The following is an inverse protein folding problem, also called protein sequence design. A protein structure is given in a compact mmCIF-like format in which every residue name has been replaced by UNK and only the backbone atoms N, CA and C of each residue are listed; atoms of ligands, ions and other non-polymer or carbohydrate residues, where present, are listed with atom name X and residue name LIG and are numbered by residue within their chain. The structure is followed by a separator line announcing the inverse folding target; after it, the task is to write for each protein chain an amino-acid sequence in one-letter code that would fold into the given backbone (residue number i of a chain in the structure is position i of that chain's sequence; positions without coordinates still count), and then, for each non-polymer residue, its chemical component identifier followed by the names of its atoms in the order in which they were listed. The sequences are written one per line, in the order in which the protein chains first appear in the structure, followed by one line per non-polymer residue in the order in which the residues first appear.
data_IF_038045241446
#
_entry.id   IF_038045241446
#
_cell.length_a   1.000
_cell.length_b   1.000
_cell.length_c   1.000
_cell.angle_alpha   90.00
_cell.angle_beta   90.00
_cell.angle_gamma   90.00
#
_symmetry.space_group_name_H-M   'P 1'
#
loop_
_entity.id
_entity.type
_entity.pdbx_description
1 polymer ?
#
# COMPACT_ATOMS: atom_id res chain seq x y z
N UNK A 1 12.63 -32.08 -2.42
CA UNK A 1 11.54 -32.99 -2.36
C UNK A 1 10.47 -31.76 -2.86
N UNK A 2 9.92 -32.07 -4.72
CA UNK A 2 8.73 -30.59 -4.62
C UNK A 2 7.22 -31.47 -3.88
N UNK A 3 6.78 -30.15 -3.21
CA UNK A 3 5.60 -30.66 -2.25
C UNK A 3 4.40 -30.95 -3.05
N UNK A 4 3.62 -31.76 -2.68
CA UNK A 4 2.57 -32.43 -3.37
C UNK A 4 1.48 -31.32 -4.00
N UNK A 5 1.43 -29.93 -3.28
CA UNK A 5 0.76 -28.74 -4.05
C UNK A 5 1.14 -28.31 -5.31
N UNK A 6 2.65 -28.32 -5.77
CA UNK A 6 2.96 -27.71 -6.80
C UNK A 6 2.05 -28.32 -7.80
N UNK A 7 1.80 -29.20 -8.24
CA UNK A 7 0.95 -29.96 -9.35
C UNK A 7 -0.57 -29.54 -8.97
N UNK A 8 -1.24 -28.79 -8.41
CA UNK A 8 -2.79 -28.59 -7.91
C UNK A 8 -2.70 -27.09 -8.74
N UNK A 9 -3.61 -26.66 -8.97
CA UNK A 9 -4.30 -25.70 -9.82
C UNK A 9 -4.21 -24.32 -9.25
N UNK A 10 -3.97 -23.14 -9.49
CA UNK A 10 -4.06 -21.85 -8.79
C UNK A 10 -5.68 -21.68 -8.51
N UNK A 11 -6.40 -22.26 -9.49
CA UNK A 11 -7.77 -22.45 -9.43
C UNK A 11 -8.26 -23.01 -7.60
N UNK A 12 -7.68 -24.57 -7.71
CA UNK A 12 -8.08 -24.85 -6.49
C UNK A 12 -7.46 -24.59 -5.17
N UNK A 13 -6.16 -23.73 -5.45
CA UNK A 13 -5.25 -23.47 -4.38
C UNK A 13 -6.11 -22.06 -3.50
N UNK A 14 -6.86 -21.87 -4.63
CA UNK A 14 -7.78 -20.21 -3.76
C UNK A 14 -8.48 -21.06 -2.81
N UNK A 15 -9.30 -22.03 -3.69
CA UNK A 15 -10.46 -23.03 -3.13
C UNK A 15 -10.13 -23.21 -1.83
N UNK A 16 -8.99 -24.05 -1.69
CA UNK A 16 -8.45 -24.41 -0.05
C UNK A 16 -7.79 -23.29 0.74
N UNK A 17 -7.77 -22.29 0.10
CA UNK A 17 -7.19 -21.30 0.87
C UNK A 17 -8.16 -20.63 1.54
N UNK A 18 -9.49 -20.06 0.97
CA UNK A 18 -10.60 -19.89 1.20
C UNK A 18 -11.65 -21.00 2.03
N UNK A 19 -11.45 -22.59 2.42
CA UNK A 19 -12.29 -23.08 2.97
C UNK A 19 -11.87 -23.39 4.25
N UNK A 20 -12.85 -22.82 5.27
CA UNK A 20 -13.34 -22.67 6.62
C UNK A 20 -12.75 -24.40 7.60
N UNK A 21 -13.31 -25.69 6.35
CA UNK A 21 -12.94 -26.81 6.52
C UNK A 21 -11.41 -27.71 6.64
N UNK A 22 -10.35 -26.70 5.80
CA UNK A 22 -9.72 -26.98 5.27
C UNK A 22 -8.52 -26.91 6.51
N UNK A 23 -7.24 -27.71 6.89
CA UNK A 23 -6.46 -27.74 8.06
C UNK A 23 -5.60 -26.71 7.81
N UNK A 24 -5.16 -25.71 8.99
CA UNK A 24 -4.20 -24.72 8.84
C UNK A 24 -3.39 -25.03 7.96
N UNK A 25 -2.62 -26.49 8.45
CA UNK A 25 -1.33 -26.52 7.22
C UNK A 25 -1.49 -26.42 5.96
N UNK A 26 -2.62 -27.24 5.40
CA UNK A 26 -2.67 -27.23 4.33
C UNK A 26 -3.09 -25.97 3.47
N UNK A 27 -3.46 -25.02 4.37
CA UNK A 27 -4.20 -23.56 4.30
C UNK A 27 -2.86 -22.70 4.11
N UNK A 28 -2.22 -23.03 4.41
CA UNK A 28 -0.54 -22.18 4.64
C UNK A 28 0.00 -22.47 3.49
N UNK A 29 0.13 -23.89 3.09
CA UNK A 29 1.19 -24.77 2.17
C UNK A 29 0.17 -24.14 1.04
N UNK A 30 -1.17 -23.59 0.78
CA UNK A 30 -2.11 -23.50 -0.33
C UNK A 30 -1.39 -21.81 -0.39
N UNK A 31 -1.58 -21.05 0.22
CA UNK A 31 -0.96 -19.62 0.39
C UNK A 31 0.07 -19.62 0.07
N UNK A 32 1.24 -20.23 0.31
CA UNK A 32 2.68 -20.42 0.29
C UNK A 32 2.70 -20.14 -1.37
N UNK A 33 2.24 -21.15 -1.39
CA UNK A 33 2.34 -21.47 -3.22
C UNK A 33 1.55 -20.30 -3.99
N UNK A 34 0.51 -20.26 -3.63
CA UNK A 34 -0.19 -19.09 -4.48
C UNK A 34 0.54 -17.62 -4.36
N UNK A 35 1.45 -17.40 -3.54
CA UNK A 35 2.34 -16.05 -2.95
C UNK A 35 3.41 -16.40 -3.94
N UNK A 36 4.19 -17.49 -4.05
CA UNK A 36 5.02 -17.63 -5.28
C UNK A 36 4.99 -17.79 -6.72
N UNK A 37 3.34 -18.09 -6.73
CA UNK A 37 2.80 -18.20 -8.44
C UNK A 37 2.80 -16.72 -8.20
N UNK A 38 1.73 -15.85 -7.93
CA UNK A 38 1.79 -14.43 -7.82
C UNK A 38 3.58 -13.80 -8.12
N UNK A 39 4.39 -14.20 -7.64
CA UNK A 39 5.93 -13.37 -7.73
C UNK A 39 6.75 -13.83 -8.95
N UNK A 40 5.94 -15.26 -9.15
CA UNK A 40 6.26 -15.73 -10.70
C UNK A 40 5.21 -15.27 -11.74
N UNK A 41 4.51 -14.26 -11.66
CA UNK A 41 3.85 -13.94 -12.52
C UNK A 41 2.82 -15.26 -13.35
N UNK A 42 2.72 -16.22 -12.76
CA UNK A 42 1.73 -17.35 -13.23
C UNK A 42 0.59 -17.14 -12.69
N UNK A 43 -0.74 -17.63 -13.49
CA UNK A 43 -1.99 -17.48 -13.71
C UNK A 43 -2.50 -15.75 -13.41
N UNK A 44 -1.67 -15.03 -13.31
CA UNK A 44 -1.91 -13.00 -13.13
C UNK A 44 -3.88 -12.89 -13.50
N UNK A 45 -4.63 -13.48 -14.66
CA UNK A 45 -5.20 -13.13 -15.05
C UNK A 45 -6.41 -13.44 -14.00
N UNK A 46 -6.04 -14.62 -13.23
CA UNK A 46 -6.89 -15.10 -11.49
C UNK A 46 -6.72 -14.30 -10.43
N UNK A 47 -5.69 -13.46 -10.67
CA UNK A 47 -5.48 -12.49 -9.39
C UNK A 47 -6.54 -11.11 -10.28
N UNK A 48 -6.09 -10.79 -10.94
CA UNK A 48 -7.09 -9.69 -11.57
C UNK A 48 -8.55 -10.19 -11.47
N UNK A 49 -9.05 -11.19 -11.51
CA UNK A 49 -10.55 -11.54 -11.39
C UNK A 49 -11.09 -11.53 -9.67
N UNK A 50 -9.81 -11.78 -9.10
CA UNK A 50 -10.00 -11.93 -7.68
C UNK A 50 -10.09 -10.25 -7.74
N UNK A 51 -9.43 -9.08 -7.60
CA UNK A 51 -9.34 -7.70 -7.93
C UNK A 51 -10.35 -7.10 -8.09
N UNK A 52 -11.23 -7.50 -9.30
CA UNK A 52 -12.23 -7.31 -9.86
C UNK A 52 -13.44 -8.08 -9.42
N UNK A 53 -13.27 -9.04 -8.23
CA UNK A 53 -14.70 -9.43 -7.60
C UNK A 53 -15.31 -8.80 -7.24
N UNK A 54 -16.36 -8.74 -7.08
CA UNK A 54 -17.78 -7.97 -6.20
C UNK A 54 -17.36 -8.42 -4.91
N UNK A 55 -17.29 -9.89 -4.33
CA UNK A 55 -16.42 -10.59 -3.35
C UNK A 55 -15.64 -9.62 -2.33
N UNK A 56 -15.74 -9.11 -1.38
CA UNK A 56 -15.23 -8.27 -0.53
C UNK A 56 -14.05 -9.67 0.04
N UNK A 57 -14.78 -10.52 0.07
CA UNK A 57 -13.56 -11.68 0.49
C UNK A 57 -12.66 -11.85 -0.56
N UNK A 58 -12.59 -11.62 -1.61
CA UNK A 58 -11.85 -12.25 -3.31
C UNK A 58 -10.79 -11.18 -3.24
N UNK A 59 -11.72 -9.61 -3.08
CA UNK A 59 -10.81 -8.69 -3.18
C UNK A 59 -9.45 -8.41 -1.55
N UNK A 60 -10.11 -8.64 -0.56
CA UNK A 60 -8.89 -8.97 0.53
C UNK A 60 -8.17 -9.80 0.60
N UNK A 61 -8.24 -10.77 -0.69
CA UNK A 61 -7.65 -12.44 -0.50
C UNK A 61 -6.81 -11.55 -1.83
N UNK A 62 -7.26 -11.38 -2.71
CA UNK A 62 -6.25 -10.38 -3.74
C UNK A 62 -5.10 -9.59 -3.39
N UNK A 63 -5.68 -8.60 -2.52
CA UNK A 63 -5.09 -7.63 -1.48
C UNK A 63 -4.02 -8.56 -0.61
N UNK A 64 -3.86 -9.12 0.12
CA UNK A 64 -3.16 -9.87 0.74
C UNK A 64 -2.50 -10.98 0.14
N UNK A 65 -2.34 -11.27 -1.40
CA UNK A 65 -1.10 -11.80 -1.70
C UNK A 65 -0.56 -10.90 -3.00
N UNK A 66 -1.02 -9.67 -3.38
CA UNK A 66 0.13 -8.71 -4.04
C UNK A 66 0.91 -7.88 -2.73
N UNK A 67 0.55 -7.99 -1.58
CA UNK A 67 1.07 -7.60 -0.56
C UNK A 67 2.50 -8.76 0.00
N UNK A 68 2.02 -9.84 -0.13
CA UNK A 68 2.74 -10.55 0.19
C UNK A 68 3.80 -11.10 -1.07
N UNK A 69 3.58 -11.31 -2.17
CA UNK A 69 4.22 -11.67 -3.40
C UNK A 69 5.21 -10.75 -3.84
N UNK A 70 5.26 -9.37 -3.38
CA UNK A 70 6.32 -8.20 -3.61
C UNK A 70 5.76 -8.03 -5.38
N UNK A 71 4.81 -8.40 -5.84
CA UNK A 71 5.11 -8.58 -7.04
C UNK A 71 4.75 -7.28 -7.89
N UNK A 72 5.23 -7.28 -9.22
CA UNK A 72 5.57 -5.78 -9.52
C UNK A 72 5.23 -5.87 -11.32
N UNK A 73 4.34 -6.89 -11.99
CA UNK A 73 3.60 -7.10 -13.08
C UNK A 73 2.76 -6.00 -13.30
N UNK A 74 3.03 -5.64 -14.57
CA UNK A 74 2.35 -3.89 -15.03
C UNK A 74 1.16 -5.01 -15.51
N UNK A 75 0.86 -6.18 -16.21
CA UNK A 75 -0.30 -6.58 -16.42
C UNK A 75 -1.21 -6.50 -15.21
N UNK A 76 -1.05 -6.23 -13.42
CA UNK A 76 -1.75 -5.84 -12.95
C UNK A 76 -2.16 -4.57 -12.72
N UNK A 77 -1.51 -3.55 -13.78
CA UNK A 77 -2.07 -2.09 -13.21
C UNK A 77 -3.05 -1.27 -13.39
N UNK A 78 -3.99 -1.83 -14.21
CA UNK A 78 -5.44 -1.66 -14.36
C UNK A 78 -6.25 -1.78 -12.95
N UNK A 79 -5.98 -3.09 -12.80
CA UNK A 79 -6.92 -3.65 -11.81
C UNK A 79 -6.32 -2.51 -10.37
N UNK A 80 -4.93 -2.96 -10.39
CA UNK A 80 -4.70 -2.15 -8.54
C UNK A 80 -4.87 -0.68 -8.42
N UNK A 81 -5.03 -0.21 -9.62
CA UNK A 81 -5.64 1.60 -9.84
C UNK A 81 -6.98 1.50 -8.64
N UNK A 82 -7.86 0.46 -9.58
CA UNK A 82 -8.95 0.43 -8.80
C UNK A 82 -8.81 0.59 -7.49
N UNK A 83 -8.43 -0.46 -6.48
CA UNK A 83 -8.15 -0.34 -5.15
C UNK A 83 -7.66 0.49 -4.42
N UNK A 84 -7.35 1.27 -5.07
CA UNK A 84 -7.36 2.58 -4.75
C UNK A 84 -8.89 3.78 -4.03
N UNK A 85 -9.80 3.27 -4.41
CA UNK A 85 -11.24 3.45 -4.72
C UNK A 85 -11.88 2.28 -4.32
N UNK A 86 -11.73 1.43 -3.13
CA UNK A 86 -12.07 0.17 -2.84
C UNK A 86 -12.56 0.55 -1.01
N UNK A 87 -13.72 0.12 -0.64
CA UNK A 87 -14.30 -0.08 0.56
C UNK A 87 -12.93 -0.12 1.77
N UNK A 88 -12.62 -1.37 1.31
CA UNK A 88 -11.91 -1.91 1.78
C UNK A 88 -10.06 -1.47 2.08
N UNK A 89 -9.74 -1.27 3.65
CA UNK A 89 -8.26 -0.41 3.54
C UNK A 89 -7.03 -1.26 3.19
N UNK A 90 -7.38 -2.78 3.85
CA UNK A 90 -6.53 -3.93 3.39
C UNK A 90 -6.26 -3.53 1.43
N UNK A 91 -7.07 -3.23 0.64
CA UNK A 91 -7.22 -3.03 -1.00
C UNK A 91 -6.16 -1.83 -1.34
N UNK A 92 -6.45 -0.94 -0.63
CA UNK A 92 -6.32 0.57 -0.76
C UNK A 92 -4.94 0.61 -0.18
N UNK A 93 -4.33 -0.10 1.10
CA UNK A 93 -2.63 -0.29 1.31
C UNK A 93 -2.43 -1.15 0.57
N UNK A 94 -2.72 -2.50 -0.32
CA UNK A 94 -2.07 -3.22 -1.18
C UNK A 94 -2.28 -2.00 -2.38
N UNK A 95 -2.60 -1.17 -2.78
CA UNK A 95 -2.42 -0.68 -3.90
C UNK A 95 -0.98 0.39 -3.77
N UNK A 96 -0.91 1.06 -2.37
CA UNK A 96 0.47 1.78 -2.00
C UNK A 96 1.38 1.20 -2.17
N UNK A 97 1.34 -0.07 -1.30
CA UNK A 97 2.53 -1.19 -1.44
C UNK A 97 2.77 -1.47 -3.18
N UNK A 98 2.07 -1.63 -3.83
CA UNK A 98 2.06 -2.17 -5.31
C UNK A 98 3.00 -1.24 -5.95
N UNK A 99 2.18 -0.14 -5.76
CA UNK A 99 3.30 1.39 -6.05
C UNK A 99 4.79 1.43 -5.69
N UNK A 100 4.54 1.64 -4.65
CA UNK A 100 5.78 1.40 -3.72
C UNK A 100 7.28 0.66 -4.52
N UNK A 101 6.56 -0.41 -4.35
CA UNK A 101 7.54 -1.73 -4.99
C UNK A 101 8.28 -1.54 -6.43
N UNK A 102 7.16 -1.33 -7.09
CA UNK A 102 7.08 -1.04 -8.47
C UNK A 102 7.81 0.19 -9.24
N UNK A 103 7.66 1.26 -8.21
CA UNK A 103 8.27 2.42 -8.94
C UNK A 103 7.21 3.04 -9.70
N UNK A 104 6.57 2.68 -10.33
CA UNK A 104 5.08 3.10 -11.09
C UNK A 104 4.94 4.91 -10.61
N UNK A 105 4.59 5.30 -11.64
CA UNK A 105 4.26 6.73 -11.46
C UNK A 105 3.89 7.43 -12.52
N UNK A 106 2.76 7.71 -12.62
CA UNK A 106 1.29 8.86 -13.45
C UNK A 106 0.78 9.10 -13.16
N UNK A 107 -0.20 9.99 -13.99
CA UNK A 107 -0.95 10.98 -13.78
C UNK A 107 -2.30 10.01 -13.01
N UNK A 108 -2.49 9.02 -12.93
CA UNK A 108 -3.42 8.13 -12.32
C UNK A 108 -2.83 7.70 -11.26
N UNK A 109 -2.07 6.74 -10.97
CA UNK A 109 -1.08 6.53 -9.44
C UNK A 109 -0.98 8.04 -8.67
N UNK A 110 -0.86 9.45 -9.84
CA UNK A 110 -0.80 10.27 -8.52
C UNK A 110 -2.40 10.72 -7.60
N UNK A 111 -3.22 10.96 -8.46
CA UNK A 111 -4.68 11.23 -7.76
C UNK A 111 -5.01 10.06 -7.22
N UNK A 112 -4.47 8.46 -7.53
CA UNK A 112 -5.10 7.62 -6.49
C UNK A 112 -3.88 7.96 -5.38
N UNK A 113 -2.90 7.81 -5.24
CA UNK A 113 -2.19 8.06 -3.97
C UNK A 113 -2.51 9.40 -3.27
N UNK A 114 -3.10 10.44 -3.85
CA UNK A 114 -3.81 11.45 -3.01
C UNK A 114 -5.15 10.92 -2.25
N UNK A 115 -5.85 10.47 -3.03
CA UNK A 115 -7.32 9.76 -2.13
C UNK A 115 -6.17 8.48 -0.81
N UNK A 116 -5.47 8.31 -1.25
CA UNK A 116 -4.83 7.36 -0.15
C UNK A 116 -4.22 8.28 1.69
N UNK A 117 -3.64 9.22 0.62
CA UNK A 117 -2.77 10.29 1.82
C UNK A 117 -4.35 11.05 2.61
N UNK A 118 -5.21 11.11 1.61
CA UNK A 118 -6.25 11.64 2.31
C UNK A 118 -7.74 11.07 3.25
N UNK A 119 -6.58 9.97 3.25
CA UNK A 119 -7.79 8.58 3.69
C UNK A 119 -7.63 8.65 5.27
N UNK A 120 -9.15 7.81 5.50
CA UNK A 120 -9.59 8.19 7.30
C UNK A 120 -8.54 7.09 8.24
N UNK A 121 -8.43 6.05 7.56
CA UNK A 121 -7.87 5.13 7.73
C UNK A 121 -6.18 5.19 7.62
N UNK A 122 -5.80 5.18 9.22
CA UNK A 122 -4.35 5.73 9.71
C UNK A 122 -3.45 4.56 9.16
N UNK A 123 -3.45 3.32 8.83
CA UNK A 123 -2.95 2.17 7.91
C UNK A 123 -2.33 2.91 6.85
N UNK A 124 -3.44 3.02 6.17
CA UNK A 124 -3.71 3.52 3.94
C UNK A 124 -2.71 5.10 4.56
N UNK A 125 -3.05 5.61 5.30
CA UNK A 125 -2.30 7.34 5.25
C UNK A 125 -1.02 7.00 5.76
N UNK A 126 -0.48 5.93 6.30
CA UNK A 126 1.01 5.94 6.87
C UNK A 126 1.89 5.58 5.91
N UNK A 127 1.15 4.30 5.50
CA UNK A 127 1.75 4.00 3.85
C UNK A 127 2.09 4.56 2.61
N UNK A 128 1.21 5.82 2.57
CA UNK A 128 0.90 6.88 1.41
C UNK A 128 2.26 8.10 2.12
N UNK A 129 2.79 7.85 3.63
CA UNK A 129 3.60 8.69 3.68
C UNK A 129 4.96 8.51 3.49
N UNK A 130 4.86 7.28 3.74
CA UNK A 130 6.03 6.00 3.77
C UNK A 130 6.02 6.39 2.17
N UNK A 131 5.89 6.52 1.30
CA UNK A 131 5.51 6.14 0.21
C UNK A 131 6.43 7.55 -0.18
N UNK A 132 5.47 9.30 -0.27
CA UNK A 132 5.95 10.43 -0.30
C UNK A 132 7.95 10.18 0.27
N UNK A 133 7.99 9.67 1.33
CA UNK A 133 9.01 9.85 2.23
C UNK A 133 10.59 9.22 1.19
N UNK A 134 10.09 8.34 0.19
CA UNK A 134 10.87 7.24 -0.22
C UNK A 134 10.87 7.82 -2.00
N UNK A 135 9.39 8.48 -2.30
CA UNK A 135 9.44 9.13 -3.79
C UNK A 135 10.75 9.98 -4.24
N UNK A 136 10.99 9.76 -5.85
CA UNK A 136 11.91 10.65 -6.67
C UNK A 136 11.29 11.93 -6.27
N UNK A 137 12.32 13.10 -6.02
CA UNK A 137 12.29 14.23 -6.41
C UNK A 137 11.03 14.79 -7.19
N UNK A 138 11.13 14.87 -7.84
CA UNK A 138 9.86 15.08 -9.09
C UNK A 138 8.39 14.04 -8.60
N UNK A 139 8.37 13.39 -8.40
CA UNK A 139 7.09 12.79 -8.11
C UNK A 139 6.87 13.39 -7.00
N UNK A 140 7.57 13.43 -5.78
CA UNK A 140 6.93 14.06 -4.97
C UNK A 140 6.74 15.36 -4.81
N UNK A 141 7.32 16.47 -5.38
CA UNK A 141 6.77 17.41 -5.77
C UNK A 141 5.49 17.62 -6.72
N UNK A 142 5.42 17.11 -7.63
CA UNK A 142 3.85 16.91 -8.22
C UNK A 142 2.43 16.24 -7.14
N UNK A 143 3.14 15.11 -6.66
CA UNK A 143 2.10 14.57 -5.95
C UNK A 143 1.68 15.72 -4.37
N UNK A 144 2.61 16.30 -3.82
CA UNK A 144 2.88 17.72 -3.05
C UNK A 144 1.76 18.76 -3.74
N UNK A 145 1.62 18.83 -4.92
CA UNK A 145 1.26 19.82 -5.45
C UNK A 145 -0.52 19.63 -5.45
N UNK A 146 -0.95 18.23 -5.97
CA UNK A 146 -1.58 17.80 -6.14
C UNK A 146 -2.62 17.55 -4.99
N UNK A 147 -1.95 17.18 -3.90
CA UNK A 147 -2.86 17.36 -2.32
C UNK A 147 -2.84 18.46 -2.06
N UNK A 148 -2.32 19.36 -1.89
CA UNK A 148 -2.58 20.86 -1.77
C UNK A 148 -3.75 21.34 -2.26
N UNK A 149 -4.08 21.18 -3.75
CA UNK A 149 -4.79 21.65 -4.51
C UNK A 149 -6.32 20.47 -4.27
N UNK A 150 -6.33 19.69 -3.26
CA UNK A 150 -7.43 18.48 -3.21
C UNK A 150 -7.78 17.60 -3.80
N UNK A 151 -7.23 17.29 -5.06
CA UNK A 151 -7.13 15.70 -5.67
C UNK A 151 -7.25 14.95 -4.86
N UNK A 152 -8.20 13.79 -5.73
CA UNK A 152 -7.96 12.50 -4.71
C UNK A 152 -9.21 12.74 -3.54
N UNK A 153 -9.56 13.59 -3.38
CA UNK A 153 -10.66 13.65 -1.75
C UNK A 153 -11.72 14.01 -2.37
N UNK A 154 -12.23 12.36 -1.67
CA UNK A 154 -13.26 11.51 -1.95
C UNK A 154 -14.28 12.58 -1.15
N UNK A 155 -14.90 13.41 -1.17
CA UNK A 155 -16.40 14.26 -0.87
C UNK A 155 -17.66 13.10 -0.04
N UNK A 156 -18.16 13.01 0.78
CA UNK A 156 -19.69 12.79 0.95
C UNK A 156 -20.51 12.60 0.27
N UNK A 157 -21.64 12.35 -0.10
CA UNK A 157 -22.50 13.12 -1.00
C UNK A 157 -23.28 13.54 -0.25
N UNK A 158 -23.72 15.20 -1.21
CA UNK A 158 -24.24 16.32 -0.55
C UNK A 158 -25.58 15.43 0.18
N UNK A 159 -25.78 15.60 1.70
CA UNK A 159 -27.40 16.04 1.50
C UNK A 159 -27.74 17.35 1.52
N UNK A 160 -28.75 17.45 0.70
CA UNK A 160 -29.29 19.06 0.00
C UNK A 160 -29.20 20.35 0.78
N UNK A 161 -29.15 19.72 2.47
CA UNK A 161 -29.77 20.89 3.41
C UNK A 161 -27.65 21.58 4.07
N UNK A 162 -26.70 21.16 4.00
CA UNK A 162 -25.75 21.30 4.64
C UNK A 162 -24.65 21.44 3.61
N UNK A 163 -24.27 22.69 2.68
CA UNK A 163 -22.77 23.19 2.16
C UNK A 163 -21.88 23.51 2.67
N UNK A 164 -22.15 23.97 3.82
CA UNK A 164 -21.46 24.51 5.42
C UNK A 164 -20.82 22.88 5.76
N UNK A 165 -20.76 22.10 5.94
CA UNK A 165 -20.71 21.09 6.46
C UNK A 165 -19.56 20.54 5.63
N UNK A 166 -19.45 20.41 4.37
CA UNK A 166 -19.01 19.74 3.05
C UNK A 166 -17.26 20.58 2.96
N UNK A 167 -17.93 21.93 3.18
CA UNK A 167 -16.65 23.03 3.52
C UNK A 167 -15.73 23.06 4.63
N UNK A 168 -16.29 22.18 5.55
CA UNK A 168 -15.14 21.70 7.18
C UNK A 168 -15.27 20.42 6.73
N UNK A 169 -15.54 19.50 6.35
CA UNK A 169 -14.87 18.51 6.17
C UNK A 169 -13.80 18.35 5.10
N UNK A 170 -13.95 18.81 4.01
CA UNK A 170 -12.59 19.25 2.85
C UNK A 170 -11.82 19.67 3.97
N UNK A 171 -11.72 20.78 4.39
CA UNK A 171 -11.02 21.72 5.26
C UNK A 171 -10.06 21.27 6.13
N UNK A 172 -11.24 19.79 6.77
CA UNK A 172 -10.33 18.99 7.85
C UNK A 172 -9.79 17.88 7.25
N UNK A 173 -9.68 17.48 6.14
CA UNK A 173 -9.02 16.33 5.35
C UNK A 173 -7.96 17.52 4.89
N UNK A 174 -8.02 18.23 3.66
CA UNK A 174 -6.73 19.32 3.59
C UNK A 174 -6.11 19.44 4.68
N UNK A 175 -6.41 19.17 5.67
CA UNK A 175 -5.69 19.98 6.94
C UNK A 175 -4.51 18.93 7.65
N UNK A 176 -5.03 17.67 7.65
CA UNK A 176 -4.34 15.81 7.83
C UNK A 176 -3.88 16.35 7.02
N UNK A 177 -4.08 15.91 5.70
CA UNK A 177 -2.95 15.84 4.45
C UNK A 177 -1.74 16.87 4.41
N UNK A 178 -2.19 18.18 4.64
CA UNK A 178 -1.09 18.97 4.69
C UNK A 178 0.17 18.46 6.35
N UNK A 179 -1.03 18.38 6.95
CA UNK A 179 0.10 17.76 8.18
C UNK A 179 0.63 16.93 7.36
N UNK A 180 0.52 15.36 7.05
CA UNK A 180 1.23 14.57 6.54
C UNK A 180 2.18 15.00 5.57
N UNK A 181 2.10 15.82 4.35
CA UNK A 181 3.33 16.44 3.46
C UNK A 181 4.19 17.28 4.23
N UNK A 182 3.73 18.08 5.48
CA UNK A 182 5.08 18.65 6.35
C UNK A 182 5.99 17.53 6.71
N UNK A 183 5.29 16.16 7.36
CA UNK A 183 5.90 15.39 8.25
C UNK A 183 6.87 14.62 7.30
N UNK A 184 6.35 14.29 5.86
CA UNK A 184 7.20 13.46 4.77
C UNK A 184 8.02 14.71 3.99
N UNK A 185 8.16 15.85 4.02
CA UNK A 185 9.00 16.71 3.79
C UNK A 185 10.38 16.83 4.49
N UNK A 186 9.86 16.97 6.14
CA UNK A 186 11.06 17.08 6.93
C UNK A 186 11.77 15.83 7.17
N UNK A 187 11.09 14.77 7.04
CA UNK A 187 11.70 13.65 7.33
C UNK A 187 12.72 13.35 6.22
N UNK A 188 12.33 13.74 4.81
CA UNK A 188 13.10 13.64 3.31
C UNK A 188 14.52 14.70 3.28
N UNK A 189 14.01 15.53 4.12
CA UNK A 189 15.31 16.53 5.04
C UNK A 189 16.33 15.77 6.14
N UNK A 190 16.09 14.91 6.46
CA UNK A 190 16.51 14.12 7.30
C UNK A 190 16.30 14.53 8.75
N UNK A 191 15.34 15.10 8.97
CA UNK A 191 15.13 15.45 10.89
C UNK A 191 14.18 13.99 11.14
N UNK A 192 15.01 13.67 12.55
CA UNK A 192 14.03 12.89 13.15
C UNK A 192 12.52 13.17 13.69
N UNK A 193 11.91 12.03 13.49
CA UNK A 193 10.66 11.57 14.27
C UNK A 193 10.41 12.57 15.55
N UNK A 194 11.22 12.25 16.57
CA UNK A 194 11.38 12.89 17.80
C UNK A 194 10.87 14.21 17.53
N UNK A 195 11.86 15.04 16.97
CA UNK A 195 11.86 16.08 16.55
C UNK A 195 10.41 17.21 15.66
N UNK A 196 9.85 16.08 15.26
CA UNK A 196 8.60 16.53 14.52
C UNK A 196 7.34 16.13 15.36
N UNK A 197 7.60 15.26 15.80
CA UNK A 197 6.66 15.18 17.01
C UNK A 197 6.22 16.41 18.06
N UNK A 198 7.32 17.09 18.67
CA UNK A 198 7.36 18.55 19.15
C UNK A 198 6.69 19.21 18.43
N UNK A 199 6.33 19.44 16.95
CA UNK A 199 6.07 20.61 16.67
C UNK A 199 4.77 20.63 15.58
N UNK A 200 4.53 19.22 16.00
CA UNK A 200 2.98 18.87 14.46
C UNK A 200 2.09 17.90 15.93
N UNK A 201 2.21 18.40 16.86
CA UNK A 201 1.16 17.44 17.98
C UNK A 201 -0.01 17.03 17.47
N UNK A 202 -0.73 17.97 16.55
CA UNK A 202 -2.15 17.26 16.21
C UNK A 202 -2.12 16.33 15.56
N UNK A 203 -0.80 15.49 14.70
CA UNK A 203 -0.59 14.42 13.81
C UNK A 203 -1.19 13.31 15.24
N UNK A 204 -1.46 12.16 14.61
CA UNK A 204 -1.61 10.49 15.16
C UNK A 204 -0.44 10.39 15.45
N UNK A 205 -0.38 10.13 16.75
CA UNK A 205 1.04 8.86 17.46
C UNK A 205 1.03 7.80 16.94
N UNK A 206 0.09 6.89 16.79
CA UNK A 206 0.14 5.91 15.88
C UNK A 206 0.86 5.87 14.49
N UNK A 207 0.50 7.20 13.38
CA UNK A 207 1.31 7.50 12.19
C UNK A 207 2.78 7.95 12.53
N UNK A 208 3.20 8.67 13.83
CA UNK A 208 4.64 8.90 14.04
C UNK A 208 5.27 7.73 14.40
N UNK A 209 4.59 6.87 15.43
CA UNK A 209 5.38 5.54 15.64
C UNK A 209 5.45 4.67 14.79
N UNK A 210 4.38 4.69 14.12
CA UNK A 210 4.52 3.60 12.97
C UNK A 210 5.84 4.27 11.81
N UNK A 211 6.04 5.33 11.55
CA UNK A 211 7.07 6.02 10.38
C UNK A 211 8.57 5.93 11.22
N UNK A 212 8.60 5.97 13.03
CA UNK A 212 9.70 5.79 13.66
C UNK A 212 9.78 4.46 13.68
N UNK A 213 9.53 3.48 13.58
CA UNK A 213 9.63 2.09 13.68
C UNK A 213 9.80 1.90 12.02
N UNK A 214 9.53 1.72 11.08
CA UNK A 214 10.41 1.88 9.42
C UNK A 214 11.45 2.35 9.10
N UNK A 215 11.54 3.66 9.90
CA UNK A 215 12.96 4.57 9.65
C UNK A 215 13.89 3.67 10.07
N UNK A 216 14.09 3.10 11.47
CA UNK A 216 14.65 2.45 12.12
C UNK A 216 15.13 0.68 11.60
N UNK A 217 13.97 0.46 10.89
CA UNK A 217 14.10 -0.69 10.51
C UNK A 217 15.40 -0.70 8.98
N UNK A 218 14.69 0.23 8.40
CA UNK A 218 15.98 0.54 6.93
C UNK A 218 17.24 1.07 7.77
N UNK A 219 17.10 2.21 8.66
CA UNK A 219 18.61 2.20 8.88
C UNK A 219 19.58 1.00 9.61
N UNK A 220 18.85 -0.20 10.55
CA UNK A 220 19.33 -1.62 10.26
C UNK A 220 19.94 -1.87 9.04
N UNK A 221 19.23 -2.40 8.51
CA UNK A 221 19.23 -2.96 7.23
C UNK A 221 20.15 -2.47 6.13
N UNK A 222 20.42 -1.15 6.14
CA UNK A 222 22.00 0.00 5.80
C UNK A 222 23.14 -0.58 6.09
N UNK A 223 22.83 -0.81 7.03
CA UNK A 223 23.95 -0.87 8.38
C UNK A 223 24.81 -2.71 8.32
N UNK A 224 23.95 -3.47 7.73
CA UNK A 224 24.28 -4.84 7.74
C UNK A 224 25.12 -4.88 6.29
N UNK A 225 26.16 -5.19 6.63
CA UNK A 225 27.48 -4.93 4.91
C UNK A 225 26.63 -6.39 4.63
N UNK A 226 26.81 -6.12 3.29
CA UNK A 226 26.60 -7.09 1.98
C UNK A 226 27.41 -8.27 1.96
N UNK A 227 26.87 -9.84 1.80
CA UNK A 227 27.59 -10.85 2.47
C UNK A 227 28.81 -10.61 1.85
N UNK A 228 30.05 -10.93 1.50
CA UNK A 228 31.34 -11.03 0.93
C UNK A 228 30.83 -11.96 -0.35
N UNK A 229 31.06 -11.74 -1.13
CA UNK A 229 30.52 -12.75 -2.64
C UNK A 229 32.10 -13.71 -2.52
N UNK A 230 31.37 -15.16 -2.20
CA UNK A 230 32.13 -16.20 -2.61
C UNK A 230 32.86 -15.74 -3.62
N UNK A 231 34.61 -16.27 -3.82
CA UNK A 231 35.65 -16.38 -4.75
C UNK A 231 34.69 -17.46 -5.62
N UNK A 232 34.94 -16.65 -6.79
CA UNK A 232 35.00 -17.70 -8.16
C UNK A 232 35.74 -19.21 -7.97
N UNK A 233 35.06 -20.25 -7.85
CA UNK A 233 36.25 -21.42 -8.01
C UNK A 233 36.29 -21.59 -9.56
N UNK A 234 37.82 -21.62 -9.82
CA UNK A 234 38.26 -21.89 -10.86
C UNK A 234 38.22 -23.88 -11.42
#
# INVERSE_FOLDING_TARGET
MPSAISGVSTAELIAQGASPSCDPDSRYEADWELIKRCRAGIDLPLLVALMQSESSAARSRAAFLIEEAATAHEALYEAIVGFADDNLSDCRRAFVKFVTDTRLYDARIADALAKCLHDRDLTVRLCSIRWAIDAPTGSFDHFCTLVSTGAGLSLPTPRPSNRRWLDIWRAEALQRSDRALAIARRVRSGESIRNIRTTIAEEDSFVLCGLEHSLHLRQKRRRIPSAPRLPATE
#
